data_IF_093334404626
#
_entry.id   IF_093334404626
#
_cell.length_a   1.000
_cell.length_b   1.000
_cell.length_c   1.000
_cell.angle_alpha   90.00
_cell.angle_beta   90.00
_cell.angle_gamma   90.00
#
_symmetry.space_group_name_H-M   'P 1'
#
loop_
_entity.id
_entity.type
_entity.pdbx_description
1 polymer ?
#
# COMPACT_ATOMS: atom_id res chain seq x y z
N UNK A 1 -33.21 6.71 4.91
CA UNK A 1 -32.57 5.97 6.03
C UNK A 1 -33.35 4.42 5.51
N UNK A 2 -33.08 3.88 4.30
CA UNK A 2 -33.58 2.84 3.12
C UNK A 2 -32.44 2.01 3.11
N UNK A 3 -31.24 1.53 3.18
CA UNK A 3 -30.39 0.98 2.73
C UNK A 3 -30.36 -0.47 3.31
N UNK A 4 -30.89 -1.10 4.57
CA UNK A 4 -30.07 -1.81 5.21
C UNK A 4 -31.30 -2.99 5.01
N UNK A 5 -32.42 -2.99 4.51
CA UNK A 5 -33.41 -3.80 4.65
C UNK A 5 -33.52 -4.87 3.37
N UNK A 6 -33.01 -4.47 2.39
CA UNK A 6 -32.93 -5.28 1.24
C UNK A 6 -31.48 -6.47 0.99
N UNK A 7 -30.25 -5.72 1.72
CA UNK A 7 -29.20 -6.69 1.95
C UNK A 7 -29.42 -7.57 3.40
N UNK A 8 -30.06 -7.56 4.07
CA UNK A 8 -30.72 -8.52 5.17
C UNK A 8 -31.52 -9.54 4.66
N UNK A 9 -32.55 -8.84 3.73
CA UNK A 9 -33.70 -10.05 2.80
C UNK A 9 -32.62 -10.85 1.85
N UNK A 10 -31.94 -10.20 1.57
CA UNK A 10 -30.86 -11.08 0.16
C UNK A 10 -29.91 -11.79 1.18
N UNK A 11 -29.52 -11.73 2.50
CA UNK A 11 -28.65 -12.75 3.04
C UNK A 11 -29.38 -13.98 3.81
N UNK A 12 -30.52 -13.61 4.10
CA UNK A 12 -31.64 -14.70 4.76
C UNK A 12 -31.78 -15.09 3.32
N UNK A 13 -32.40 -15.45 2.40
CA UNK A 13 -32.35 -15.61 1.08
C UNK A 13 -31.65 -16.76 0.65
N UNK A 14 -29.89 -16.47 0.80
CA UNK A 14 -28.67 -17.21 0.66
C UNK A 14 -28.87 -18.27 1.66
N UNK A 15 -28.77 -18.17 2.81
CA UNK A 15 -28.53 -19.28 3.59
C UNK A 15 -29.67 -20.06 4.00
N UNK A 16 -31.20 -19.36 3.70
CA UNK A 16 -31.90 -20.41 3.06
C UNK A 16 -31.46 -21.49 2.12
N UNK A 17 -31.62 -20.81 1.05
CA UNK A 17 -31.09 -22.10 -0.17
C UNK A 17 -29.74 -22.89 0.37
N UNK A 18 -28.75 -22.29 0.87
CA UNK A 18 -27.62 -23.03 1.46
C UNK A 18 -27.92 -24.21 2.42
N UNK A 19 -29.21 -23.68 3.26
CA UNK A 19 -28.96 -25.39 4.12
C UNK A 19 -29.59 -26.30 3.58
N UNK A 20 -31.10 -25.51 2.53
CA UNK A 20 -31.92 -26.83 1.92
C UNK A 20 -30.90 -27.35 0.70
N UNK A 21 -29.96 -26.87 0.11
CA UNK A 21 -29.38 -27.46 -1.00
C UNK A 21 -27.91 -27.69 -0.97
N UNK A 22 -27.18 -26.99 -0.16
CA UNK A 22 -25.89 -26.94 0.43
C UNK A 22 -25.10 -26.11 -0.80
N UNK A 23 -26.00 -25.76 -1.88
CA UNK A 23 -25.17 -24.63 -2.86
C UNK A 23 -25.39 -23.31 -2.38
N UNK A 24 -24.72 -22.37 -2.68
CA UNK A 24 -24.47 -20.98 -2.38
C UNK A 24 -25.99 -20.19 -2.69
N UNK A 25 -26.41 -20.87 -4.29
CA UNK A 25 -27.59 -20.18 -4.95
C UNK A 25 -28.29 -21.18 -5.91
N UNK A 26 -30.06 -20.81 -5.80
CA UNK A 26 -30.69 -21.78 -6.38
C UNK A 26 -30.14 -22.10 -7.72
N UNK A 27 -29.50 -20.83 -8.11
CA UNK A 27 -29.00 -21.65 -10.05
C UNK A 27 -27.51 -22.76 -9.86
N UNK A 28 -26.99 -22.49 -8.72
CA UNK A 28 -25.91 -23.49 -8.40
C UNK A 28 -26.71 -24.95 -8.29
N UNK A 29 -27.60 -24.87 -7.76
CA UNK A 29 -28.47 -26.04 -7.14
C UNK A 29 -29.15 -26.58 -8.78
N UNK A 30 -29.30 -25.77 -9.76
CA UNK A 30 -30.20 -26.38 -10.66
C UNK A 30 -29.26 -26.64 -11.73
N UNK A 31 -28.29 -26.15 -11.66
CA UNK A 31 -26.99 -27.00 -12.71
C UNK A 31 -26.49 -28.08 -11.92
N UNK A 32 -26.76 -28.17 -10.59
CA UNK A 32 -26.32 -29.97 -9.71
C UNK A 32 -27.05 -30.48 -10.40
N UNK A 33 -28.31 -30.34 -10.57
CA UNK A 33 -29.27 -31.14 -10.55
C UNK A 33 -29.18 -31.44 -12.28
N UNK A 34 -29.02 -30.91 -13.27
CA UNK A 34 -28.87 -30.88 -14.77
C UNK A 34 -27.68 -31.93 -15.11
N UNK A 35 -26.55 -31.88 -13.84
CA UNK A 35 -25.37 -32.23 -13.90
C UNK A 35 -25.58 -33.68 -13.83
N UNK A 36 -26.27 -34.09 -13.21
CA UNK A 36 -26.85 -35.12 -11.74
C UNK A 36 -27.77 -36.08 -13.57
N UNK A 37 -28.34 -35.37 -13.91
CA UNK A 37 -29.45 -35.76 -14.53
C UNK A 37 -28.57 -36.05 -15.95
N UNK A 38 -27.63 -35.40 -16.43
CA UNK A 38 -26.95 -35.97 -17.31
C UNK A 38 -26.05 -37.02 -17.41
N UNK A 39 -25.96 -37.48 -16.05
CA UNK A 39 -24.90 -39.03 -15.82
C UNK A 39 -23.70 -38.56 -15.71
N UNK A 40 -22.92 -37.11 -15.17
CA UNK A 40 -21.64 -36.41 -15.65
C UNK A 40 -21.77 -36.24 -13.88
N UNK A 41 -20.26 -36.99 -12.95
CA UNK A 41 -19.89 -36.84 -12.06
C UNK A 41 -18.96 -35.51 -12.09
N UNK A 42 -19.94 -34.35 -10.87
CA UNK A 42 -19.17 -33.25 -10.15
C UNK A 42 -19.51 -32.83 -8.80
N UNK A 43 -18.33 -32.03 -8.70
CA UNK A 43 -17.83 -31.90 -7.22
C UNK A 43 -17.85 -30.33 -6.86
N UNK A 44 -18.74 -29.75 -6.37
CA UNK A 44 -18.58 -28.54 -5.96
C UNK A 44 -17.86 -27.77 -4.90
N UNK A 45 -17.23 -26.74 -5.53
CA UNK A 45 -16.22 -26.21 -4.41
C UNK A 45 -15.05 -26.73 -4.18
N UNK A 46 -14.84 -28.08 -4.75
CA UNK A 46 -13.48 -29.38 -3.99
C UNK A 46 -12.21 -28.78 -4.14
N UNK A 47 -12.26 -28.13 -5.35
CA UNK A 47 -10.77 -27.23 -5.39
C UNK A 47 -10.58 -25.95 -4.95
N UNK A 48 -9.11 -25.15 -4.81
CA UNK A 48 -8.79 -24.27 -4.51
C UNK A 48 -7.32 -23.73 -5.10
N UNK A 49 -7.61 -22.98 -6.25
CA UNK A 49 -6.49 -22.60 -7.09
C UNK A 49 -6.04 -21.40 -6.80
N UNK A 50 -5.05 -21.25 -6.33
CA UNK A 50 -4.31 -19.87 -5.90
C UNK A 50 -3.41 -19.15 -7.10
N UNK A 51 -3.59 -18.10 -7.24
CA UNK A 51 -3.41 -16.87 -7.78
C UNK A 51 -2.67 -15.82 -7.33
N UNK A 52 -1.71 -15.22 -8.38
CA UNK A 52 -0.78 -14.26 -7.75
C UNK A 52 -1.59 -12.58 -8.25
N UNK A 53 -1.97 -11.57 -7.54
CA UNK A 53 -2.05 -10.22 -8.32
C UNK A 53 -0.95 -9.49 -7.83
N UNK A 54 -0.38 -8.72 -9.03
CA UNK A 54 0.42 -7.41 -8.86
C UNK A 54 -0.20 -6.18 -8.83
N UNK A 55 -0.16 -5.26 -7.30
CA UNK A 55 -0.67 -3.99 -7.56
C UNK A 55 0.37 -3.22 -7.82
N UNK A 56 0.29 -2.22 -9.22
CA UNK A 56 0.94 -1.12 -8.86
C UNK A 56 0.61 -0.09 -8.28
N UNK A 57 1.40 0.51 -7.09
CA UNK A 57 0.82 2.04 -6.35
C UNK A 57 1.69 3.31 -7.00
N UNK A 58 1.64 4.57 -6.47
CA UNK A 58 2.54 5.83 -7.15
C UNK A 58 2.66 6.09 -5.83
N UNK A 59 3.93 6.95 -5.51
CA UNK A 59 4.25 7.82 -4.63
C UNK A 59 4.21 9.16 -4.85
N UNK A 60 4.08 9.69 -4.49
CA UNK A 60 4.32 11.20 -4.33
C UNK A 60 4.64 11.87 -3.20
N UNK A 61 5.64 12.39 -3.18
CA UNK A 61 6.53 13.12 -2.03
C UNK A 61 6.21 13.95 -2.06
N UNK A 62 6.00 14.65 -0.99
CA UNK A 62 5.61 15.98 -0.29
C UNK A 62 6.04 17.32 -1.21
N UNK A 63 7.47 17.31 -0.91
CA UNK A 63 8.23 18.15 -1.77
C UNK A 63 9.43 17.63 -2.32
N UNK A 64 9.90 18.53 -3.45
CA UNK A 64 10.97 18.18 -3.73
C UNK A 64 12.20 19.48 -4.01
N UNK A 65 13.29 19.56 -3.50
CA UNK A 65 14.43 20.21 -4.12
C UNK A 65 15.58 19.77 -5.17
N UNK A 66 15.28 20.67 -6.29
CA UNK A 66 15.77 20.43 -7.64
C UNK A 66 17.09 20.29 -7.79
N UNK A 67 17.65 21.40 -7.27
CA UNK A 67 18.60 22.09 -7.15
C UNK A 67 19.74 20.85 -6.11
N UNK A 68 18.81 20.45 -5.25
CA UNK A 68 19.68 19.59 -4.42
C UNK A 68 19.39 18.39 -4.63
N UNK A 69 18.83 17.93 -5.69
CA UNK A 69 17.82 16.70 -6.17
C UNK A 69 17.82 16.06 -4.63
N UNK A 70 16.56 16.54 -4.10
CA UNK A 70 16.26 16.08 -2.67
C UNK A 70 14.81 15.61 -2.49
N UNK A 71 14.30 15.05 -1.93
CA UNK A 71 12.72 14.25 -2.18
C UNK A 71 12.64 14.68 -0.44
N UNK A 72 11.74 15.53 -0.06
CA UNK A 72 11.44 15.76 1.28
C UNK A 72 9.95 14.66 1.34
N UNK A 73 10.10 14.31 2.66
CA UNK A 73 8.57 13.55 3.19
C UNK A 73 8.53 13.86 4.46
N UNK A 74 7.32 14.82 4.77
CA UNK A 74 7.06 14.83 6.01
C UNK A 74 6.46 14.23 6.89
N UNK A 75 6.39 13.94 8.39
CA UNK A 75 5.78 13.25 8.74
C UNK A 75 5.52 13.53 10.43
N UNK A 76 3.91 13.82 10.83
CA UNK A 76 3.31 13.99 12.07
C UNK A 76 3.18 12.67 12.60
N UNK A 77 2.91 11.53 12.36
CA UNK A 77 2.26 10.37 12.45
C UNK A 77 3.15 9.38 11.08
N UNK A 78 3.26 7.99 11.80
CA UNK A 78 4.14 7.27 10.77
C UNK A 78 3.31 6.01 11.53
N UNK A 79 2.36 5.70 10.04
CA UNK A 79 1.62 4.69 10.71
C UNK A 79 2.69 2.68 9.70
N UNK A 80 2.23 1.37 9.98
CA UNK A 80 2.58 0.40 9.45
C UNK A 80 2.90 0.54 8.21
N UNK A 81 1.87 1.01 7.57
CA UNK A 81 1.34 1.36 5.92
C UNK A 81 2.54 2.05 5.31
N UNK A 82 2.49 3.05 6.22
CA UNK A 82 3.66 4.45 5.47
C UNK A 82 5.26 4.06 5.59
N UNK A 83 5.33 2.95 6.87
CA UNK A 83 6.51 2.29 6.58
C UNK A 83 6.77 1.37 5.63
N UNK A 84 6.06 0.27 5.11
CA UNK A 84 6.00 -0.11 4.62
C UNK A 84 6.17 0.50 2.95
N UNK A 85 5.49 1.19 2.85
CA UNK A 85 5.56 1.99 1.72
C UNK A 85 6.76 2.43 1.38
N UNK A 86 7.64 3.54 2.43
CA UNK A 86 9.02 4.22 2.49
C UNK A 86 9.95 2.87 2.39
N UNK A 87 9.50 1.63 2.72
CA UNK A 87 10.74 0.95 2.52
C UNK A 87 10.67 0.14 1.07
N UNK A 88 9.71 0.06 0.30
CA UNK A 88 9.35 -0.31 -0.97
C UNK A 88 9.65 0.66 -1.56
N UNK A 89 9.60 2.33 -1.70
CA UNK A 89 9.92 3.26 -2.33
C UNK A 89 11.73 2.97 -2.44
N UNK A 90 11.98 3.28 -0.79
CA UNK A 90 13.73 2.99 -1.56
C UNK A 90 14.44 1.84 -2.31
N UNK A 91 13.98 0.51 -1.74
CA UNK A 91 14.35 -0.05 -2.18
C UNK A 91 14.17 -0.52 -3.76
N UNK A 92 12.95 0.06 -4.36
CA UNK A 92 13.24 0.45 -6.24
C UNK A 92 13.83 2.04 -6.41
N UNK A 93 14.14 2.56 -5.70
CA UNK A 93 14.76 3.65 -6.09
C UNK A 93 16.07 4.24 -5.12
N UNK A 94 17.21 3.07 -5.45
CA UNK A 94 18.34 3.12 -4.09
C UNK A 94 19.15 4.33 -4.35
N UNK A 95 18.88 5.05 -5.04
CA UNK A 95 19.77 6.06 -5.81
C UNK A 95 19.14 7.70 -5.43
N UNK A 96 17.82 7.37 -5.09
CA UNK A 96 17.44 8.31 -4.81
C UNK A 96 17.04 9.04 -3.28
N UNK A 97 17.75 10.96 -2.95
CA UNK A 97 17.66 10.90 -1.94
C UNK A 97 16.71 11.37 -1.25
N UNK A 98 15.63 10.18 -0.61
CA UNK A 98 14.76 10.75 0.10
C UNK A 98 15.24 11.08 1.75
N UNK A 99 14.38 12.53 2.00
CA UNK A 99 14.83 12.87 3.49
C UNK A 99 13.44 12.72 4.47
N UNK A 100 13.62 12.57 5.39
CA UNK A 100 12.01 12.58 6.56
C UNK A 100 12.56 14.44 7.16
N UNK A 101 11.45 14.83 7.45
CA UNK A 101 11.02 15.93 8.15
C UNK A 101 9.76 15.50 9.14
N UNK A 102 10.81 15.16 10.59
CA UNK A 102 9.97 14.55 11.70
C UNK A 102 8.88 15.83 11.92
N UNK A 103 8.07 15.71 12.92
CA UNK A 103 7.57 16.33 13.90
C UNK A 103 7.73 16.27 15.50
N UNK A 104 7.23 14.93 15.33
CA UNK A 104 7.95 14.47 16.30
C UNK A 104 8.79 13.56 16.11
N UNK A 105 10.54 13.49 16.45
CA UNK A 105 11.20 12.06 16.19
C UNK A 105 11.28 11.14 17.64
N UNK A 106 10.82 12.03 18.54
CA UNK A 106 10.90 10.92 19.98
C UNK A 106 9.62 10.09 19.85
N UNK A 107 8.87 10.39 19.10
CA UNK A 107 7.52 9.47 19.66
C UNK A 107 7.94 8.12 19.09
N UNK A 108 7.23 7.02 19.71
CA UNK A 108 7.54 5.75 19.28
C UNK A 108 6.31 5.14 18.09
N UNK A 109 7.25 4.33 17.52
CA UNK A 109 5.71 3.90 16.04
C UNK A 109 4.65 3.21 16.76
N UNK A 110 5.03 2.74 18.04
CA UNK A 110 3.37 1.98 18.59
C UNK A 110 3.68 3.00 20.02
N UNK A 111 2.43 2.41 20.74
CA UNK A 111 2.49 2.52 22.18
C UNK A 111 2.83 1.72 22.95
N UNK A 112 3.40 0.48 22.51
CA UNK A 112 4.46 -0.46 23.21
C UNK A 112 5.40 -0.74 22.10
N UNK A 113 6.08 0.25 21.40
CA UNK A 113 7.20 -0.58 20.74
C UNK A 113 8.14 0.50 22.08
N UNK A 114 9.49 0.24 21.84
CA UNK A 114 10.50 1.32 22.44
C UNK A 114 11.28 1.62 20.95
N UNK A 115 11.17 1.43 19.59
CA UNK A 115 11.56 2.19 18.76
C UNK A 115 10.34 3.56 18.34
N UNK A 116 11.62 4.34 18.35
CA UNK A 116 10.80 5.94 17.75
C UNK A 116 10.90 6.14 16.39
N UNK A 117 10.20 7.19 15.52
CA UNK A 117 10.61 7.54 14.25
C UNK A 117 12.30 8.02 14.29
N UNK A 118 12.49 8.42 15.07
CA UNK A 118 14.27 8.63 14.59
C UNK A 118 15.08 7.66 14.30
N UNK A 119 14.65 6.75 15.09
CA UNK A 119 15.00 5.39 15.34
C UNK A 119 15.24 4.46 13.85
N UNK A 120 13.58 4.66 13.76
CA UNK A 120 13.34 3.68 12.72
C UNK A 120 14.29 4.49 11.18
N UNK A 121 14.15 5.85 10.75
CA UNK A 121 14.50 6.71 10.04
C UNK A 121 16.08 6.09 9.60
N UNK A 122 16.90 6.08 11.13
CA UNK A 122 18.15 5.24 11.33
C UNK A 122 18.39 4.28 10.61
N UNK A 123 17.71 3.24 11.41
CA UNK A 123 17.88 1.95 11.19
C UNK A 123 17.51 1.70 9.56
N UNK A 124 16.73 2.39 8.44
CA UNK A 124 16.68 2.24 7.35
C UNK A 124 17.34 3.26 6.06
N UNK A 125 18.12 3.84 7.04
CA UNK A 125 19.10 4.77 6.05
C UNK A 125 18.30 5.81 5.58
N UNK A 126 16.90 6.69 6.67
CA UNK A 126 16.48 8.27 5.87
C UNK A 126 17.08 8.95 6.52
N UNK A 127 18.16 9.81 6.06
CA UNK A 127 18.27 10.69 6.98
C UNK A 127 17.30 11.65 7.12
N UNK A 128 17.23 12.05 8.18
CA UNK A 128 15.99 13.18 8.86
C UNK A 128 16.09 14.37 9.42
N UNK A 129 15.39 14.86 9.68
CA UNK A 129 15.75 16.41 10.30
C UNK A 129 14.61 16.44 11.33
N UNK A 130 14.65 17.57 12.56
CA UNK A 130 12.84 17.90 13.15
C UNK A 130 12.72 19.30 12.49
N UNK A 131 11.39 19.02 11.88
CA UNK A 131 10.53 20.49 11.65
C UNK A 131 10.15 21.34 11.93
N UNK A 132 9.60 21.93 11.65
CA UNK A 132 9.54 22.60 10.35
C UNK A 132 11.12 23.15 9.71
N UNK A 133 11.92 23.61 10.44
CA UNK A 133 13.31 24.47 9.84
C UNK A 133 14.34 22.92 8.98
N UNK A 134 14.26 23.30 7.92
CA UNK A 134 15.18 22.62 7.46
C UNK A 134 16.86 22.36 7.75
N UNK A 135 17.35 21.50 8.52
CA UNK A 135 19.11 21.97 8.28
C UNK A 135 19.63 23.46 6.85
N UNK A 136 20.66 23.82 7.21
CA UNK A 136 21.03 24.80 6.21
C UNK A 136 22.20 23.33 5.76
N UNK A 137 22.68 22.41 5.44
CA UNK A 137 23.26 21.57 5.12
C UNK A 137 22.45 21.27 4.39
N UNK A 138 20.98 20.37 4.31
CA UNK A 138 20.44 19.89 3.14
C UNK A 138 20.00 21.48 2.20
N UNK A 139 20.14 22.35 2.59
CA UNK A 139 19.69 23.67 1.45
C UNK A 139 21.12 24.06 0.76
N UNK A 140 22.20 23.75 1.50
CA UNK A 140 23.20 24.09 0.42
C UNK A 140 23.84 22.48 -0.26
N UNK A 141 22.97 21.20 0.11
CA UNK A 141 23.45 20.07 -0.40
C UNK A 141 23.49 20.36 -1.79
N UNK A 142 24.84 19.49 -2.17
CA UNK A 142 25.27 19.53 -3.62
C UNK A 142 25.48 17.81 -4.11
N UNK A 143 23.91 17.59 -4.93
CA UNK A 143 23.97 16.20 -5.20
C UNK A 143 25.27 15.73 -6.30
N UNK A 144 25.70 14.48 -5.71
CA UNK A 144 27.01 13.55 -6.75
C UNK A 144 25.76 13.00 -8.13
N UNK A 145 26.29 12.64 -8.83
CA UNK A 145 26.22 11.71 -10.37
C UNK A 145 25.01 11.53 -10.27
N UNK A 146 25.05 10.12 -9.40
CA UNK A 146 24.20 9.15 -9.15
C UNK A 146 22.56 9.76 -8.49
N UNK A 147 22.50 10.41 -6.99
CA UNK A 147 21.84 10.94 -7.40
C UNK A 147 20.91 12.51 -8.23
N UNK A 148 21.44 13.18 -9.13
CA UNK A 148 21.07 14.03 -9.68
C UNK A 148 21.26 12.44 -10.99
N UNK A 149 21.09 11.86 -11.62
CA UNK A 149 20.65 10.97 -12.48
C UNK A 149 19.57 10.49 -12.18
N UNK A 150 18.95 9.83 -10.51
CA UNK A 150 18.12 8.95 -10.34
C UNK A 150 17.39 10.60 -10.04
N UNK A 151 17.28 11.27 -9.97
CA UNK A 151 16.40 12.57 -9.68
C UNK A 151 16.05 13.33 -11.15
N UNK A 152 16.71 13.29 -12.24
CA UNK A 152 16.58 13.63 -13.44
C UNK A 152 15.21 12.18 -14.04
N UNK A 153 15.21 10.74 -13.91
CA UNK A 153 14.62 9.93 -14.54
C UNK A 153 13.00 9.95 -13.83
N UNK A 154 13.13 10.17 -12.39
CA UNK A 154 11.92 10.50 -11.27
C UNK A 154 11.06 11.95 -12.26
N UNK A 155 11.65 12.80 -12.46
CA UNK A 155 10.84 13.95 -13.18
C UNK A 155 10.36 13.53 -14.95
N UNK A 156 11.55 13.39 -15.29
CA UNK A 156 10.79 12.65 -16.90
C UNK A 156 9.58 11.84 -16.66
N UNK A 157 9.80 10.98 -16.27
CA UNK A 157 8.73 9.98 -15.95
C UNK A 157 7.30 10.59 -15.65
N UNK A 158 7.56 11.25 -14.94
CA UNK A 158 5.93 12.87 -14.21
C UNK A 158 5.64 13.45 -15.17
N UNK A 159 7.09 14.04 -16.18
CA UNK A 159 6.25 14.58 -17.24
C UNK A 159 5.34 14.31 -18.53
N UNK A 160 5.86 12.68 -18.75
CA UNK A 160 5.63 12.38 -19.51
C UNK A 160 4.20 10.98 -19.53
N UNK A 161 3.84 11.08 -18.18
CA UNK A 161 2.38 10.92 -17.90
C UNK A 161 1.30 11.95 -18.10
N UNK A 162 1.87 13.06 -18.14
CA UNK A 162 0.27 14.20 -18.76
C UNK A 162 0.48 14.49 -19.89
#
# INVERSE_FOLDING_TARGET
>A
MFRSSRRYAQYARWNEVRRRTGYRSQYEADIAAGLTASGVSATYEAIRLPYSVTLSSTYTPDWILPDQCIVLEAKGAFSKADRDKMELVKSQYPHLDIRMVLQHPTARLTPKARMTLADWCDAHGFPWCRGPQLPEAWLKHRPGVRARKAFEQLTKATTAGK
#
